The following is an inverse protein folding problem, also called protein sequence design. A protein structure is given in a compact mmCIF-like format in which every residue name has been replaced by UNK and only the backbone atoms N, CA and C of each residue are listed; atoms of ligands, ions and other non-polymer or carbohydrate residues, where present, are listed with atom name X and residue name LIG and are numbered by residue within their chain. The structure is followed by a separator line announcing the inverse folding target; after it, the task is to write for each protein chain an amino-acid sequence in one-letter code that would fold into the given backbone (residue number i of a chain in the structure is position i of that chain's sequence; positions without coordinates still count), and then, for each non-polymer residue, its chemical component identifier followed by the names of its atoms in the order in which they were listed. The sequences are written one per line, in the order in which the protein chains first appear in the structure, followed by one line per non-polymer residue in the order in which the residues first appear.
data_IF_882070871676
#
_entry.id   IF_882070871676
#
_cell.length_a   1.000
_cell.length_b   1.000
_cell.length_c   1.000
_cell.angle_alpha   90.00
_cell.angle_beta   90.00
_cell.angle_gamma   90.00
#
_symmetry.space_group_name_H-M   'P 1'
#
loop_
_entity.id
_entity.type
_entity.pdbx_description
1 polymer ?
#
# COMPACT_ATOMS: atom_id res chain seq x y z
N UNK A 1 -27.96 -15.35 -22.49
CA UNK A 1 -27.07 -16.01 -21.83
C UNK A 1 -26.89 -16.05 -20.55
N UNK A 2 -27.12 -17.17 -19.43
CA UNK A 2 -27.01 -16.53 -18.12
C UNK A 2 -25.87 -16.16 -17.76
N UNK A 3 -26.31 -14.99 -16.99
CA UNK A 3 -25.46 -14.30 -16.30
C UNK A 3 -24.45 -14.80 -15.21
N UNK A 4 -23.36 -15.49 -15.46
CA UNK A 4 -22.29 -16.07 -14.97
C UNK A 4 -21.62 -15.13 -13.44
N UNK A 5 -22.13 -15.74 -12.71
CA UNK A 5 -22.04 -14.94 -10.93
C UNK A 5 -21.05 -14.52 -10.95
N UNK A 6 -20.33 -13.69 -10.04
CA UNK A 6 -19.16 -12.95 -10.14
C UNK A 6 -18.05 -14.25 -9.55
N UNK A 7 -18.63 -14.82 -8.76
CA UNK A 7 -17.90 -15.83 -7.74
C UNK A 7 -17.40 -17.04 -8.62
N UNK A 8 -18.37 -17.44 -10.06
CA UNK A 8 -18.08 -18.67 -11.04
C UNK A 8 -17.02 -17.64 -12.08
N UNK A 9 -16.79 -16.69 -12.43
CA UNK A 9 -15.91 -15.98 -12.86
C UNK A 9 -14.53 -15.68 -12.11
N UNK A 10 -14.72 -15.62 -10.58
CA UNK A 10 -13.64 -15.99 -10.13
C UNK A 10 -12.46 -17.33 -10.06
N UNK A 11 -13.77 -18.21 -10.04
CA UNK A 11 -13.31 -19.65 -9.96
C UNK A 11 -12.75 -19.71 -11.24
N UNK A 12 -13.55 -19.62 -12.25
CA UNK A 12 -13.06 -20.01 -14.07
C UNK A 12 -11.44 -18.98 -14.23
N UNK A 13 -11.22 -18.05 -13.50
CA UNK A 13 -10.16 -17.41 -13.62
C UNK A 13 -8.94 -18.11 -12.66
N UNK A 14 -9.33 -18.99 -11.96
CA UNK A 14 -8.06 -19.81 -11.04
C UNK A 14 -8.15 -21.33 -11.67
N UNK A 15 -9.02 -21.79 -11.91
CA UNK A 15 -8.72 -23.25 -12.49
C UNK A 15 -8.60 -23.73 -14.11
N UNK A 16 -8.54 -22.58 -15.06
CA UNK A 16 -8.11 -22.33 -16.45
C UNK A 16 -7.06 -21.73 -16.73
N UNK A 17 -6.22 -22.30 -17.54
CA UNK A 17 -5.09 -22.25 -17.96
C UNK A 17 -4.87 -20.37 -18.81
N UNK A 18 -6.03 -20.62 -19.71
CA UNK A 18 -6.54 -19.39 -20.82
C UNK A 18 -6.27 -18.04 -20.14
N UNK A 19 -7.60 -17.77 -18.92
CA UNK A 19 -7.41 -16.59 -18.10
C UNK A 19 -6.28 -16.67 -17.45
N UNK A 20 -5.57 -17.45 -16.87
CA UNK A 20 -4.01 -17.14 -16.35
C UNK A 20 -3.19 -16.71 -17.30
N UNK A 21 -3.09 -16.61 -19.18
CA UNK A 21 -2.11 -16.70 -19.76
C UNK A 21 -3.03 -15.00 -20.27
N UNK A 22 -3.72 -14.97 -20.01
CA UNK A 22 -4.73 -13.75 -20.59
C UNK A 22 -4.06 -12.22 -19.27
N UNK A 23 -4.23 -12.83 -17.88
CA UNK A 23 -3.75 -12.12 -16.69
C UNK A 23 -1.94 -11.83 -17.19
N UNK A 24 -1.21 -12.91 -17.42
CA UNK A 24 -0.31 -12.77 -17.76
C UNK A 24 0.59 -11.79 -19.18
N UNK A 25 -0.42 -11.91 -20.06
CA UNK A 25 0.05 -11.37 -21.21
C UNK A 25 0.15 -9.61 -21.23
N UNK A 26 -1.69 -9.36 -20.02
CA UNK A 26 -1.67 -7.80 -19.72
C UNK A 26 -0.38 -7.67 -18.69
N UNK A 27 -0.13 -7.97 -18.28
CA UNK A 27 0.80 -7.30 -17.35
C UNK A 27 1.86 -7.13 -17.87
N UNK A 28 2.57 -7.75 -18.95
CA UNK A 28 3.52 -7.80 -19.56
C UNK A 28 3.20 -6.89 -20.56
N UNK A 29 2.17 -6.86 -21.45
CA UNK A 29 1.97 -5.74 -22.61
C UNK A 29 1.43 -4.41 -21.79
N UNK A 30 1.18 -4.35 -20.23
CA UNK A 30 1.53 -2.95 -19.39
C UNK A 30 2.80 -2.67 -19.41
N UNK A 31 3.47 -3.61 -19.05
CA UNK A 31 4.85 -3.07 -18.66
C UNK A 31 5.55 -2.29 -19.86
N UNK A 32 5.47 -3.34 -21.30
CA UNK A 32 5.66 -2.70 -22.72
C UNK A 32 5.56 -1.43 -23.07
N UNK A 33 3.91 -1.13 -22.77
CA UNK A 33 3.61 -0.22 -23.23
C UNK A 33 3.87 1.22 -22.66
N UNK A 34 4.08 0.76 -20.84
CA UNK A 34 3.74 1.93 -20.05
C UNK A 34 5.67 2.53 -19.75
N UNK A 35 6.14 1.15 -19.69
CA UNK A 35 8.18 1.27 -19.07
C UNK A 35 9.03 1.69 -20.47
N UNK A 36 8.87 0.23 -21.37
CA UNK A 36 9.92 -0.09 -21.88
C UNK A 36 9.77 0.94 -23.21
N UNK A 37 8.74 1.08 -23.79
CA UNK A 37 8.20 2.21 -24.97
C UNK A 37 8.40 3.54 -24.72
N UNK A 38 7.46 3.35 -23.61
CA UNK A 38 6.44 5.32 -23.66
C UNK A 38 7.90 5.92 -22.72
N UNK A 39 8.85 5.14 -21.64
CA UNK A 39 9.77 5.62 -21.07
C UNK A 39 11.29 6.42 -21.92
N UNK A 40 11.25 5.82 -23.61
CA UNK A 40 12.43 6.03 -23.97
C UNK A 40 11.50 7.58 -25.18
N UNK A 41 10.35 7.41 -25.11
CA UNK A 41 9.69 8.80 -25.63
C UNK A 41 9.73 10.15 -25.11
N UNK A 42 9.95 9.73 -23.63
CA UNK A 42 10.73 10.85 -22.43
C UNK A 42 11.65 11.34 -22.51
N UNK A 43 13.00 10.86 -22.57
CA UNK A 43 13.86 10.89 -22.86
C UNK A 43 14.21 12.38 -23.54
N UNK A 44 14.24 13.79 -22.78
CA UNK A 44 14.84 14.72 -23.44
C UNK A 44 16.13 14.65 -24.02
N UNK A 45 16.42 15.50 -25.33
CA UNK A 45 17.29 15.25 -25.87
C UNK A 45 18.64 15.95 -25.34
N UNK A 46 18.49 17.08 -25.15
CA UNK A 46 19.30 18.21 -23.97
C UNK A 46 20.36 17.49 -23.04
N UNK A 47 19.02 16.94 -22.33
CA UNK A 47 20.36 15.90 -20.97
C UNK A 47 20.34 14.62 -20.63
N UNK A 48 19.59 14.00 -21.84
CA UNK A 48 19.76 12.41 -22.10
C UNK A 48 19.10 12.32 -21.19
N UNK A 49 18.17 12.29 -20.44
CA UNK A 49 17.67 12.11 -19.30
C UNK A 49 16.09 12.14 -19.34
N UNK A 50 15.02 11.44 -18.32
CA UNK A 50 13.81 11.57 -18.36
C UNK A 50 13.26 12.19 -17.03
N UNK A 51 13.00 13.42 -16.79
CA UNK A 51 12.16 14.69 -16.12
C UNK A 51 10.68 14.26 -16.20
N UNK A 52 10.49 14.05 -15.18
CA UNK A 52 8.90 13.93 -14.67
C UNK A 52 8.37 15.66 -14.05
N UNK A 53 6.91 15.61 -14.04
CA UNK A 53 6.52 16.90 -13.43
C UNK A 53 5.46 16.57 -12.22
N UNK A 54 5.74 17.03 -10.98
CA UNK A 54 5.74 16.88 -9.63
C UNK A 54 4.65 17.71 -9.45
N UNK A 55 3.32 17.52 -8.65
CA UNK A 55 2.07 17.98 -8.59
C UNK A 55 2.09 17.94 -7.39
N UNK A 56 2.37 18.96 -6.21
CA UNK A 56 2.03 19.22 -4.53
C UNK A 56 0.28 18.94 -4.14
N UNK A 57 -0.53 19.73 -5.16
CA UNK A 57 -1.53 19.22 -4.92
C UNK A 57 -2.47 18.44 -5.85
N UNK A 58 -2.09 17.38 -6.15
CA UNK A 58 -2.44 16.33 -7.15
C UNK A 58 -3.24 15.92 -6.54
N UNK A 59 -2.84 14.41 -5.03
CA UNK A 59 -3.87 14.17 -4.56
C UNK A 59 -4.60 15.07 -3.19
N UNK A 60 -5.43 14.41 -3.20
CA UNK A 60 -6.32 14.61 -1.36
C UNK A 60 -5.77 14.24 -0.46
N UNK A 61 -4.55 13.14 -0.57
CA UNK A 61 -3.97 12.62 0.42
C UNK A 61 -2.55 13.69 1.06
N UNK A 62 -2.54 15.04 0.34
CA UNK A 62 -0.65 16.00 0.46
C UNK A 62 0.30 14.97 -0.21
N UNK A 63 -0.45 14.03 -1.15
CA UNK A 63 1.03 13.36 -1.47
C UNK A 63 1.52 13.95 -2.51
N UNK A 64 2.75 13.83 -2.89
CA UNK A 64 3.09 14.07 -4.26
C UNK A 64 2.57 13.22 -5.53
N UNK A 65 2.30 13.73 -6.64
CA UNK A 65 1.60 12.98 -7.99
C UNK A 65 2.90 13.21 -9.25
N UNK A 66 3.06 12.09 -9.87
CA UNK A 66 4.43 12.39 -10.68
C UNK A 66 3.68 11.77 -12.11
N UNK A 67 3.65 12.86 -13.16
CA UNK A 67 3.03 12.75 -14.33
C UNK A 67 4.02 13.00 -15.59
N UNK A 68 4.02 12.84 -16.65
CA UNK A 68 4.70 12.70 -18.06
C UNK A 68 6.31 12.78 -17.37
N UNK A 69 6.59 11.52 -17.30
CA UNK A 69 5.60 10.36 -17.12
C UNK A 69 5.67 10.30 -15.59
N UNK A 70 4.91 8.80 -15.30
CA UNK A 70 4.81 8.75 -13.81
C UNK A 70 5.76 7.50 -13.77
N UNK A 71 6.69 8.20 -13.04
CA UNK A 71 7.97 7.36 -11.87
C UNK A 71 7.27 7.25 -10.36
N UNK A 72 6.73 7.32 -10.30
CA UNK A 72 6.28 6.74 -8.82
C UNK A 72 5.73 5.36 -8.76
N UNK A 73 5.00 4.69 -9.99
CA UNK A 73 4.41 3.25 -10.32
C UNK A 73 5.53 2.52 -11.11
N UNK A 74 6.67 2.69 -11.00
CA UNK A 74 7.60 1.95 -11.32
C UNK A 74 7.67 0.30 -10.30
N UNK A 75 7.12 -0.58 -10.86
CA UNK A 75 6.89 -2.00 -10.60
C UNK A 75 8.56 -2.08 -9.67
N UNK A 76 8.27 -2.72 -8.71
CA UNK A 76 9.02 -3.30 -7.83
C UNK A 76 8.74 -5.06 -7.15
N UNK A 77 7.73 -4.96 -7.32
CA UNK A 77 7.19 -6.92 -6.63
C UNK A 77 7.67 -7.34 -7.41
N UNK A 78 7.39 -7.48 -9.18
CA UNK A 78 8.08 -8.55 -9.57
C UNK A 78 9.85 -8.50 -10.29
N UNK A 79 9.88 -9.86 -10.80
CA UNK A 79 11.34 -9.56 -11.47
C UNK A 79 11.53 -9.20 -12.71
N UNK A 80 10.70 -8.82 -13.80
CA UNK A 80 10.09 -8.22 -14.43
C UNK A 80 10.56 -6.66 -14.77
N UNK A 81 9.53 -5.98 -13.32
CA UNK A 81 9.48 -4.66 -12.73
C UNK A 81 11.04 -4.30 -12.28
N UNK A 82 11.35 -5.07 -11.25
CA UNK A 82 12.93 -4.85 -10.87
C UNK A 82 13.50 -4.44 -12.23
N UNK A 83 13.68 -5.12 -13.23
CA UNK A 83 14.70 -5.01 -14.01
C UNK A 83 14.59 -3.85 -14.85
N UNK A 84 13.43 -3.63 -14.96
CA UNK A 84 12.57 -1.37 -15.26
C UNK A 84 13.72 -0.97 -14.32
N UNK A 85 13.56 -1.31 -13.26
CA UNK A 85 14.57 -0.11 -12.71
C UNK A 85 15.82 0.20 -12.24
N UNK A 86 16.39 -0.87 -12.45
CA UNK A 86 18.14 -1.24 -13.24
C UNK A 86 18.44 -0.19 -14.60
N UNK A 87 17.35 0.06 -15.52
CA UNK A 87 17.73 0.84 -16.28
C UNK A 87 17.41 2.35 -15.87
N UNK A 88 17.47 2.76 -14.60
CA UNK A 88 17.97 3.74 -13.92
C UNK A 88 18.78 4.33 -13.37
N UNK A 89 20.02 4.45 -14.15
CA UNK A 89 21.15 4.66 -13.60
C UNK A 89 21.88 6.09 -13.40
N UNK A 90 22.63 6.49 -11.97
CA UNK A 90 22.99 7.63 -11.68
C UNK A 90 24.55 8.09 -12.89
N UNK A 91 24.47 9.52 -13.06
CA UNK A 91 25.81 10.09 -13.80
C UNK A 91 26.90 9.28 -13.35
N UNK A 92 27.88 9.52 -14.35
CA UNK A 92 29.41 8.75 -14.34
C UNK A 92 30.10 9.56 -12.94
N UNK A 93 30.71 8.88 -11.85
CA UNK A 93 30.89 9.71 -10.86
C UNK A 93 30.08 10.11 -9.53
N UNK A 94 28.64 9.52 -9.50
CA UNK A 94 27.53 9.75 -8.96
C UNK A 94 26.75 8.47 -8.31
N UNK A 95 26.62 8.47 -7.62
CA UNK A 95 25.50 6.81 -7.08
C UNK A 95 23.58 7.28 -6.72
N UNK A 96 22.85 6.66 -6.87
CA UNK A 96 21.27 7.05 -6.58
C UNK A 96 21.48 6.38 -4.80
N UNK A 97 20.67 7.56 -4.51
CA UNK A 97 20.57 7.06 -2.96
C UNK A 97 19.01 7.19 -2.73
N UNK A 98 18.60 5.70 -2.18
CA UNK A 98 16.94 5.78 -1.87
C UNK A 98 16.73 6.08 -0.62
N UNK A 99 16.76 6.73 0.27
CA UNK A 99 16.06 6.84 1.52
C UNK A 99 14.27 7.24 2.08
N UNK A 100 14.19 6.44 2.97
CA UNK A 100 12.48 5.98 3.25
C UNK A 100 12.49 6.02 4.79
N UNK A 101 11.07 7.14 5.14
CA UNK A 101 11.11 6.64 6.60
C UNK A 101 10.33 5.54 7.33
N UNK A 102 10.79 4.71 8.10
CA UNK A 102 10.35 3.79 8.85
C UNK A 102 8.84 4.01 9.65
N UNK A 103 7.85 3.57 8.34
CA UNK A 103 6.65 3.38 9.40
C UNK A 103 6.27 4.73 9.74
N UNK A 104 6.45 5.53 8.67
CA UNK A 104 6.39 7.50 9.35
C UNK A 104 4.71 7.46 9.46
N UNK A 105 4.05 7.19 8.87
CA UNK A 105 2.27 7.06 9.18
C UNK A 105 2.22 6.37 10.39
N UNK A 106 2.74 5.62 10.73
CA UNK A 106 2.41 4.94 11.89
C UNK A 106 2.74 5.80 13.37
N UNK A 107 3.89 6.25 13.11
CA UNK A 107 4.78 6.62 14.07
C UNK A 107 3.80 8.23 14.25
N UNK A 108 3.19 8.85 13.21
CA UNK A 108 2.61 10.32 13.49
C UNK A 108 1.37 10.05 13.93
N UNK A 109 0.88 8.77 13.77
CA UNK A 109 -0.92 8.43 14.41
C UNK A 109 -0.60 8.06 15.37
N UNK A 110 0.87 7.48 16.08
CA UNK A 110 1.24 6.94 17.75
C UNK A 110 1.27 8.47 18.41
N UNK A 111 1.73 9.33 17.52
CA UNK A 111 2.20 11.07 18.33
C UNK A 111 0.25 11.72 18.47
N UNK A 112 -0.18 11.91 17.09
CA UNK A 112 -1.75 12.63 16.93
C UNK A 112 -2.38 12.02 17.97
N UNK A 113 -2.69 10.86 17.96
CA UNK A 113 -3.62 10.32 18.95
C UNK A 113 -3.36 9.68 20.24
N UNK A 114 -1.51 10.09 20.95
CA UNK A 114 -1.09 10.18 21.95
C UNK A 114 -1.10 8.53 22.46
N UNK A 115 -1.23 7.83 21.95
CA UNK A 115 -0.87 6.30 21.96
C UNK A 115 0.51 6.15 22.60
N UNK A 116 0.64 5.74 23.51
CA UNK A 116 1.58 5.47 24.46
C UNK A 116 2.16 4.22 23.96
N UNK A 117 1.30 3.20 24.24
CA UNK A 117 1.80 1.97 24.05
C UNK A 117 2.24 1.50 22.42
N UNK A 118 1.97 2.45 20.97
CA UNK A 118 2.53 2.61 20.51
C UNK A 118 4.03 3.69 20.03
N UNK A 119 4.16 4.20 20.71
CA UNK A 119 5.42 6.01 21.22
C UNK A 119 6.03 4.27 21.90
N UNK A 120 5.76 3.86 23.11
CA UNK A 120 7.09 3.00 23.53
C UNK A 120 7.42 1.95 22.59
N UNK A 121 6.81 1.13 21.71
CA UNK A 121 6.92 0.02 20.88
C UNK A 121 7.93 0.88 19.99
N UNK A 122 7.90 1.77 19.44
CA UNK A 122 8.91 2.84 18.88
C UNK A 122 9.87 2.56 19.36
N UNK A 123 10.18 3.75 20.20
CA UNK A 123 11.43 3.84 21.31
C UNK A 123 12.28 2.54 21.75
N UNK A 124 11.31 1.69 21.59
CA UNK A 124 12.34 0.26 21.73
C UNK A 124 12.78 -0.24 20.84
N UNK A 125 12.62 0.51 19.57
CA UNK A 125 12.84 -0.52 18.13
C UNK A 125 12.10 -1.21 17.73
N UNK A 126 10.85 -1.46 18.10
CA UNK A 126 10.12 -2.79 17.91
C UNK A 126 9.84 -2.37 16.28
N UNK A 127 9.24 -3.83 15.90
CA UNK A 127 8.77 -3.48 14.14
C UNK A 127 6.81 -3.88 14.77
N UNK A 128 6.56 -2.85 14.66
CA UNK A 128 4.64 -3.00 14.61
C UNK A 128 3.99 -3.70 14.00
N UNK A 129 4.76 -3.86 12.92
CA UNK A 129 3.96 -5.14 11.82
C UNK A 129 4.39 -6.79 12.10
N UNK A 130 5.37 -6.61 12.89
CA UNK A 130 5.68 -8.02 13.59
C UNK A 130 5.19 -8.42 14.41
N UNK A 131 4.63 -7.05 15.63
CA UNK A 131 4.31 -7.45 17.00
C UNK A 131 2.55 -7.62 16.44
N UNK A 132 2.02 -6.41 15.45
CA UNK A 132 0.54 -7.40 15.47
C UNK A 132 0.53 -8.56 14.39
N UNK A 133 1.63 -8.97 13.82
CA UNK A 133 1.30 -9.87 13.25
C UNK A 133 1.41 -11.61 14.41
N UNK A 134 2.40 -11.56 15.37
CA UNK A 134 2.38 -11.89 16.54
C UNK A 134 1.11 -11.92 17.08
N UNK A 135 0.38 -10.81 17.20
CA UNK A 135 -0.63 -11.11 18.56
C UNK A 135 -2.01 -11.42 17.42
N UNK A 136 -1.83 -10.89 16.12
CA UNK A 136 -3.33 -11.40 15.41
C UNK A 136 -3.12 -12.85 14.94
N UNK A 137 -1.72 -13.53 14.50
CA UNK A 137 -1.91 -14.91 14.44
C UNK A 137 -1.74 -15.67 14.81
N UNK A 138 -1.20 -14.90 15.92
CA UNK A 138 -0.66 -16.11 17.24
C UNK A 138 0.76 -17.36 16.80
N UNK A 139 1.61 -16.41 15.97
CA UNK A 139 3.03 -16.47 15.89
C UNK A 139 4.31 -15.99 16.65
N UNK A 140 5.22 -16.90 16.92
CA UNK A 140 6.01 -16.22 18.21
C UNK A 140 6.88 -15.42 16.81
N UNK A 141 7.41 -14.10 17.54
CA UNK A 141 8.43 -13.25 16.67
C UNK A 141 9.33 -13.63 16.26
N UNK A 142 10.19 -15.11 16.80
CA UNK A 142 11.25 -15.80 16.09
C UNK A 142 11.29 -16.69 15.03
N UNK A 143 9.04 -16.65 14.64
CA UNK A 143 8.97 -17.52 13.56
C UNK A 143 8.84 -16.37 12.68
N UNK A 144 8.56 -15.24 12.48
CA UNK A 144 8.05 -14.12 11.50
C UNK A 144 8.17 -14.49 10.45
N UNK A 145 7.32 -14.67 9.27
CA UNK A 145 7.50 -15.08 7.93
C UNK A 145 7.65 -13.05 7.53
N UNK A 146 8.15 -12.71 6.13
CA UNK A 146 8.25 -12.11 5.42
C UNK A 146 6.28 -11.92 4.77
N UNK A 147 5.67 -13.16 4.76
CA UNK A 147 4.45 -13.24 4.14
C UNK A 147 3.37 -12.70 5.44
N UNK A 148 3.51 -13.31 6.35
CA UNK A 148 3.07 -13.20 7.63
C UNK A 148 3.28 -11.55 8.21
N UNK A 149 4.43 -11.27 8.36
CA UNK A 149 4.53 -9.54 8.45
C UNK A 149 3.63 -8.93 7.32
N UNK A 150 3.59 -9.21 6.41
CA UNK A 150 3.05 -8.31 5.14
C UNK A 150 1.25 -8.40 5.32
N UNK A 151 0.91 -9.59 6.02
CA UNK A 151 -0.33 -9.50 5.63
C UNK A 151 -0.72 -8.79 6.99
N UNK A 152 -0.26 -8.60 8.55
CA UNK A 152 0.22 -7.46 9.31
C UNK A 152 0.33 -6.06 9.20
N UNK A 153 1.13 -5.64 7.93
CA UNK A 153 0.94 -4.91 7.60
C UNK A 153 -0.51 -4.17 6.87
N UNK A 154 -0.61 -5.05 5.53
CA UNK A 154 -2.25 -4.77 5.13
C UNK A 154 -3.31 -4.93 6.26
N UNK A 155 -3.21 -5.10 7.30
CA UNK A 155 -4.24 -4.57 8.44
C UNK A 155 -3.82 -3.84 9.00
N UNK A 156 -2.66 -3.70 9.55
CA UNK A 156 -2.22 -2.32 9.85
C UNK A 156 -2.69 -0.59 9.51
N UNK A 157 -2.40 -1.25 7.98
CA UNK A 157 -2.50 0.11 7.02
C UNK A 157 -4.45 0.20 6.68
N UNK A 158 -4.67 -0.99 6.42
CA UNK A 158 -6.22 -1.12 6.30
C UNK A 158 -7.03 -0.58 6.95
N UNK A 159 -6.94 -0.86 8.11
CA UNK A 159 -7.69 -0.19 9.81
C UNK A 159 -7.53 1.05 9.98
N UNK A 160 -6.19 1.74 9.83
CA UNK A 160 -5.83 2.81 9.68
C UNK A 160 -6.92 3.78 8.90
N UNK A 161 -6.99 3.11 7.32
CA UNK A 161 -7.60 3.88 6.22
C UNK A 161 -8.77 3.70 6.03
N UNK A 162 -9.08 3.31 7.54
CA UNK A 162 -10.83 2.61 7.23
C UNK A 162 -11.40 1.82 6.50
N UNK A 163 -10.73 0.47 6.35
CA UNK A 163 -11.18 -0.34 5.32
C UNK A 163 -12.31 -0.92 6.50
N UNK A 164 -13.19 -1.51 5.81
CA UNK A 164 -14.21 -2.82 6.25
C UNK A 164 -13.89 -3.91 6.40
N UNK A 165 -14.43 -5.02 7.38
CA UNK A 165 -14.38 -6.60 7.27
C UNK A 165 -14.35 -7.03 5.86
N UNK A 166 -15.35 -6.57 5.06
CA UNK A 166 -15.46 -6.83 3.60
C UNK A 166 -14.38 -6.72 3.06
N UNK A 167 -13.69 -5.76 2.91
CA UNK A 167 -12.73 -4.71 2.16
C UNK A 167 -11.49 -5.80 2.57
N UNK A 168 -11.11 -5.90 3.97
CA UNK A 168 -10.02 -6.95 4.52
C UNK A 168 -10.24 -7.97 4.15
N UNK A 169 -11.20 -8.83 4.16
CA UNK A 169 -11.28 -10.01 3.99
C UNK A 169 -10.89 -10.42 2.42
N UNK A 170 -11.54 -9.03 1.32
CA UNK A 170 -11.35 -9.83 0.13
C UNK A 170 -9.26 -9.66 0.17
N UNK A 171 -9.08 -8.65 0.92
CA UNK A 171 -7.54 -8.45 0.96
C UNK A 171 -6.65 -9.51 1.26
N UNK A 172 -6.99 -9.85 2.03
CA UNK A 172 -6.14 -10.93 2.95
C UNK A 172 -6.79 -12.69 2.13
N UNK A 173 -7.94 -12.60 1.62
CA UNK A 173 -8.16 -13.94 1.26
C UNK A 173 -9.23 -14.77 2.47
N UNK A 174 -9.81 -14.22 2.97
CA UNK A 174 -10.02 -15.12 4.26
C UNK A 174 -11.69 -14.54 4.53
N UNK A 175 -12.58 -15.52 5.61
CA UNK A 175 -13.63 -15.30 5.81
C UNK A 175 -14.03 -13.78 5.93
N UNK A 176 -15.09 -13.38 6.13
CA UNK A 176 -15.40 -11.87 6.77
C UNK A 176 -15.50 -11.76 8.15
N UNK A 177 -16.22 -12.92 8.60
CA UNK A 177 -15.97 -12.68 10.08
C UNK A 177 -14.33 -12.85 10.67
N UNK A 178 -13.62 -13.64 10.35
CA UNK A 178 -12.37 -13.63 10.83
C UNK A 178 -11.77 -12.21 10.43
N UNK A 179 -11.77 -11.96 9.20
CA UNK A 179 -11.11 -10.40 8.80
C UNK A 179 -11.91 -9.45 10.37
N UNK A 180 -13.26 -9.18 10.31
CA UNK A 180 -13.74 -8.39 11.25
C UNK A 180 -13.20 -8.22 13.12
N UNK A 181 -12.93 -9.85 13.09
CA UNK A 181 -12.62 -10.39 14.12
C UNK A 181 -11.20 -9.73 14.43
N UNK A 182 -10.27 -9.39 13.43
CA UNK A 182 -8.71 -8.87 13.40
C UNK A 182 -8.92 -7.37 13.64
N UNK A 183 -10.39 -6.76 13.09
CA UNK A 183 -10.44 -5.39 13.33
C UNK A 183 -10.55 -4.86 14.34
N UNK A 184 -11.53 -5.96 14.66
CA UNK A 184 -11.77 -5.75 16.35
C UNK A 184 -11.04 -5.72 17.50
N UNK A 185 -9.91 -7.15 17.27
CA UNK A 185 -9.15 -7.08 18.35
C UNK A 185 -7.96 -5.96 18.15
N UNK A 186 -7.89 -5.40 16.88
CA UNK A 186 -6.99 -4.26 16.51
C UNK A 186 -6.94 -3.22 17.35
N UNK A 187 -8.46 -3.08 17.30
CA UNK A 187 -9.36 -1.40 17.98
C UNK A 187 -9.66 -1.85 19.83
N UNK A 188 -9.31 -2.96 20.32
CA UNK A 188 -9.16 -3.44 21.63
C UNK A 188 -8.07 -3.40 21.59
N UNK A 189 -6.54 -3.63 20.84
CA UNK A 189 -5.44 -3.25 21.17
C UNK A 189 -4.91 -1.97 21.96
N UNK A 190 -5.50 -1.09 20.68
CA UNK A 190 -5.33 0.09 20.26
C UNK A 190 -6.20 1.17 20.23
N UNK A 191 -7.00 1.61 21.67
CA UNK A 191 -8.42 1.97 21.61
C UNK A 191 -8.30 3.26 21.02
N UNK A 192 -7.09 3.94 21.01
CA UNK A 192 -6.90 5.67 21.16
C UNK A 192 -6.89 5.81 19.63
N UNK A 193 -6.87 4.65 18.81
CA UNK A 193 -6.84 5.00 17.08
C UNK A 193 -8.11 5.11 17.03
N UNK A 194 -8.78 4.52 17.58
CA UNK A 194 -10.74 4.58 17.49
C UNK A 194 -11.40 5.58 17.74
N UNK A 195 -10.61 6.15 18.92
CA UNK A 195 -11.10 7.30 19.93
C UNK A 195 -10.65 8.46 18.81
N UNK A 196 -9.30 8.46 18.38
CA UNK A 196 -8.80 9.59 17.41
C UNK A 196 -9.52 9.42 16.24
N UNK A 197 -10.37 8.18 15.44
CA UNK A 197 -10.93 8.15 13.73
C UNK A 197 -12.38 9.09 14.38
N UNK A 198 -12.77 8.29 15.56
CA UNK A 198 -14.31 8.94 15.90
C UNK A 198 -14.42 10.27 16.20
N UNK A 199 -13.53 11.01 16.74
CA UNK A 199 -13.41 12.46 17.37
C UNK A 199 -12.85 13.34 15.90
N UNK A 200 -12.20 12.89 14.94
CA UNK A 200 -11.89 13.47 13.76
C UNK A 200 -12.91 13.51 13.10
N UNK A 201 -13.70 12.56 12.49
CA UNK A 201 -15.17 12.67 12.09
C UNK A 201 -16.33 13.55 12.48
N UNK A 202 -15.94 13.46 13.85
CA UNK A 202 -17.23 14.52 15.09
C UNK A 202 -16.97 15.72 14.41
N UNK A 203 -15.36 16.25 14.69
CA UNK A 203 -14.75 17.59 14.05
C UNK A 203 -15.20 18.11 12.93
N UNK A 204 -14.80 16.91 11.88
CA UNK A 204 -15.35 17.53 10.81
C UNK A 204 -16.95 17.65 10.17
N UNK A 205 -17.58 17.13 10.94
CA UNK A 205 -19.08 16.87 10.74
C UNK A 205 -19.29 18.92 11.47
N UNK A 206 -18.66 18.50 12.43
CA UNK A 206 -18.99 19.94 13.57
C UNK A 206 -18.61 21.32 12.41
N UNK A 207 -17.57 21.51 11.82
CA UNK A 207 -16.78 21.89 10.91
C UNK A 207 -17.04 22.58 10.03
N UNK A 208 -18.28 21.64 9.14
CA UNK A 208 -18.27 21.81 8.06
C UNK A 208 -17.31 21.29 6.86
N UNK A 209 -16.32 20.16 7.34
CA UNK A 209 -14.99 20.46 6.70
C UNK A 209 -14.96 19.39 6.04
N UNK A 210 -14.60 19.41 4.55
CA UNK A 210 -14.93 18.00 3.59
C UNK A 210 -13.95 18.19 3.00
N UNK A 211 -12.94 16.96 2.82
CA UNK A 211 -11.70 16.92 2.24
C UNK A 211 -11.95 16.79 0.46
N UNK A 212 -13.57 16.53 0.41
CA UNK A 212 -13.73 16.26 -1.41
C UNK A 212 -13.67 17.95 -1.95
N UNK A 213 -13.53 18.82 -1.39
CA UNK A 213 -13.72 20.31 -1.89
C UNK A 213 -12.17 21.05 -1.01
N UNK A 214 -11.22 20.22 -1.18
CA UNK A 214 -9.85 20.82 -1.53
C UNK A 214 -8.84 20.26 -2.69
#
# INVERSE_FOLDING_TARGET
PPTIGRRQRQMCIRDSDFPKRVLDWRQLSKLKSTYTDALQDHINPDTGRVHTSYSIAGAVTGRLSSTEPNLQNIPVRTEDGRRIREAFVAESGNILVSLDYSQIELRILAHIAKIDALKQAFHDGLDIHAMTASEMFDVPLDQMTPEIRRQAKAINFGVIYGISGFGLARNLRIPRAEAQGFIDRYFDRFPGIKEYMDETIKFSKENNLSLIHI
#
